data_IF_020110550843
#
_entry.id   IF_020110550843
#
_cell.length_a   1.000
_cell.length_b   1.000
_cell.length_c   1.000
_cell.angle_alpha   90.00
_cell.angle_beta   90.00
_cell.angle_gamma   90.00
#
_symmetry.space_group_name_H-M   'P 1'
#
loop_
_entity.id
_entity.type
_entity.pdbx_description
1 polymer ?
#
# COMPACT_ATOMS: atom_id res chain seq x y z
N UNK A 1 -7.46 -11.77 9.58
CA UNK A 1 -7.18 -11.17 8.68
C UNK A 1 -6.51 -10.35 9.44
N UNK A 2 -5.07 -9.84 9.25
CA UNK A 2 -4.73 -8.68 10.79
C UNK A 2 -4.93 -7.11 10.33
N UNK A 3 -5.71 -6.79 11.00
CA UNK A 3 -6.00 -5.52 11.41
C UNK A 3 -4.96 -4.77 11.85
N UNK A 4 -4.55 -3.80 10.72
CA UNK A 4 -3.31 -2.89 11.20
C UNK A 4 -3.79 -1.63 11.98
N UNK A 5 -3.44 -1.80 13.22
CA UNK A 5 -3.47 -0.96 14.06
C UNK A 5 -3.24 0.53 13.83
N UNK A 6 -2.65 0.89 12.57
CA UNK A 6 -1.80 2.53 12.40
C UNK A 6 -2.99 2.80 11.11
N UNK A 7 -3.99 1.63 10.08
CA UNK A 7 -4.72 2.33 9.13
C UNK A 7 -5.80 2.19 9.12
N UNK A 8 -6.68 3.16 9.11
CA UNK A 8 -8.47 2.74 9.33
C UNK A 8 -9.26 2.50 8.55
N UNK A 9 -10.03 1.72 8.37
CA UNK A 9 -10.82 1.00 7.36
C UNK A 9 -11.48 2.16 6.50
N UNK A 10 -10.74 1.76 5.33
CA UNK A 10 -11.83 3.13 4.16
C UNK A 10 -13.06 2.34 3.56
N UNK A 11 -14.07 3.21 3.97
CA UNK A 11 -15.31 2.87 3.76
C UNK A 11 -15.68 3.01 1.73
N UNK A 12 -14.71 3.60 1.02
CA UNK A 12 -14.79 3.35 -0.29
C UNK A 12 -14.21 1.80 -1.31
N UNK A 13 -13.58 1.25 -0.40
CA UNK A 13 -12.84 0.12 -0.58
C UNK A 13 -13.17 -1.05 -0.16
N UNK A 14 -13.50 -2.14 -1.12
CA UNK A 14 -13.77 -3.82 -0.34
C UNK A 14 -12.74 -3.76 -0.61
N UNK A 15 -12.29 -5.03 0.79
CA UNK A 15 -10.72 -5.39 0.79
C UNK A 15 -11.08 -7.10 0.34
N UNK A 16 -12.11 -7.66 -0.05
CA UNK A 16 -12.34 -8.83 -0.62
C UNK A 16 -12.37 -8.74 -1.82
N UNK A 17 -12.37 -7.27 -3.04
CA UNK A 17 -12.29 -6.88 -4.63
C UNK A 17 -10.61 -6.93 -4.13
N UNK A 18 -9.51 -6.25 -3.47
CA UNK A 18 -8.07 -6.43 -2.92
C UNK A 18 -7.77 -7.99 -3.17
N UNK A 19 -7.90 -8.86 -2.31
CA UNK A 19 -7.91 -10.21 -1.96
C UNK A 19 -8.70 -11.26 -3.25
N UNK A 20 -10.03 -10.84 -3.98
CA UNK A 20 -9.87 -11.57 -5.11
C UNK A 20 -8.93 -11.07 -6.51
N UNK A 21 -8.29 -9.97 -6.43
CA UNK A 21 -7.72 -9.32 -7.64
C UNK A 21 -6.09 -9.72 -7.71
N UNK A 22 -5.62 -9.74 -6.55
CA UNK A 22 -4.43 -9.57 -6.37
C UNK A 22 -4.14 -11.40 -5.30
N UNK A 23 -4.62 -12.00 -4.86
CA UNK A 23 -5.07 -13.35 -3.90
C UNK A 23 -4.25 -12.65 -2.48
N UNK A 24 -3.68 -13.84 -2.21
CA UNK A 24 -2.62 -13.77 -0.72
C UNK A 24 -1.35 -13.14 -1.05
N UNK A 25 -1.66 -11.69 -1.09
CA UNK A 25 -0.02 -10.90 -1.35
C UNK A 25 -0.17 -9.63 -0.17
N UNK A 26 1.57 -9.74 0.65
CA UNK A 26 1.52 -8.46 1.04
C UNK A 26 1.05 -7.28 0.84
N UNK A 27 0.24 -6.66 1.70
CA UNK A 27 0.11 -5.10 1.07
C UNK A 27 0.81 -4.15 1.87
N UNK A 28 0.38 -3.19 1.80
CA UNK A 28 1.29 -1.58 2.07
C UNK A 28 0.15 -1.68 2.98
N UNK A 29 -1.30 -1.07 2.85
CA UNK A 29 -2.39 -1.45 3.55
C UNK A 29 -2.89 -2.46 3.78
N UNK A 30 -2.55 -3.41 5.12
CA UNK A 30 -3.40 -4.34 5.01
C UNK A 30 -4.99 -4.61 5.39
N UNK A 31 -5.08 -3.08 5.95
CA UNK A 31 -6.31 -3.11 6.32
C UNK A 31 -7.37 -3.04 5.60
N UNK A 32 -6.97 -2.53 4.49
CA UNK A 32 -7.76 -2.01 2.88
C UNK A 32 -7.43 -3.06 2.10
N UNK A 33 -6.27 -3.95 1.88
CA UNK A 33 -6.06 -4.76 1.13
C UNK A 33 -5.65 -3.86 0.16
N UNK A 34 -4.78 -2.57 0.13
CA UNK A 34 -4.73 -1.87 -0.65
C UNK A 34 -3.12 -1.84 -1.17
N UNK A 35 -2.47 -1.12 -2.59
CA UNK A 35 -1.12 -1.47 -2.46
C UNK A 35 -0.31 -2.39 -2.56
N UNK A 36 -0.19 -3.80 -3.29
CA UNK A 36 0.32 -4.81 -3.24
C UNK A 36 2.11 -4.58 -3.28
N UNK A 37 2.55 -5.33 -2.59
CA UNK A 37 4.08 -4.61 -2.35
C UNK A 37 5.07 -6.47 -2.66
N UNK A 38 4.13 -7.63 -3.01
CA UNK A 38 4.62 -8.87 -3.57
C UNK A 38 5.76 -8.81 -4.64
N UNK A 39 5.64 -8.33 -5.66
CA UNK A 39 6.51 -8.16 -7.08
C UNK A 39 7.29 -6.86 -7.04
N UNK A 40 8.56 -6.90 -7.25
CA UNK A 40 8.96 -5.37 -8.09
C UNK A 40 8.35 -4.17 -8.55
N UNK A 41 7.11 -4.84 -9.92
CA UNK A 41 6.23 -4.19 -10.29
C UNK A 41 5.44 -3.57 -9.90
N UNK A 42 4.54 -4.36 -8.20
CA UNK A 42 3.57 -3.61 -7.71
C UNK A 42 4.21 -2.71 -6.52
N UNK A 43 5.15 -2.65 -6.11
CA UNK A 43 5.94 -1.91 -5.68
C UNK A 43 6.09 -0.73 -6.27
N UNK A 44 6.70 -0.60 -7.34
CA UNK A 44 6.85 0.40 -8.25
C UNK A 44 5.40 0.69 -8.40
N UNK A 45 4.32 0.40 -8.78
CA UNK A 45 3.12 0.75 -8.56
C UNK A 45 2.09 1.65 -7.46
N UNK A 46 2.53 0.59 -6.77
CA UNK A 46 2.39 1.17 -4.77
C UNK A 46 2.90 2.36 -4.64
N UNK A 47 3.85 2.44 -5.07
CA UNK A 47 4.87 3.92 -4.68
C UNK A 47 4.11 5.10 -5.68
N UNK A 48 4.08 5.22 -6.46
CA UNK A 48 2.76 5.89 -7.90
C UNK A 48 1.83 6.24 -7.48
N UNK A 49 1.11 5.35 -6.92
CA UNK A 49 -0.52 5.38 -6.61
C UNK A 49 -0.19 6.35 -5.34
N UNK A 50 0.24 5.86 -3.96
CA UNK A 50 0.15 6.60 -3.01
C UNK A 50 1.04 8.06 -2.72
N UNK A 51 1.38 8.49 -4.24
CA UNK A 51 2.79 9.91 -3.95
C UNK A 51 1.32 10.62 -4.92
N UNK A 52 0.48 10.07 -5.80
CA UNK A 52 -0.84 10.58 -6.32
C UNK A 52 -1.59 11.46 -5.24
N UNK A 53 -2.02 12.91 -5.11
CA UNK A 53 -2.54 13.72 -4.43
C UNK A 53 -4.02 12.80 -4.17
N UNK A 54 -4.96 12.30 -5.55
CA UNK A 54 -6.42 11.87 -4.75
C UNK A 54 -6.06 10.82 -3.87
N UNK A 55 -4.85 9.37 -4.14
CA UNK A 55 -5.19 8.32 -3.41
C UNK A 55 -4.63 9.07 -1.87
N UNK A 56 -3.51 9.64 -2.09
CA UNK A 56 -2.96 10.52 -0.41
C UNK A 56 -4.08 10.92 0.84
N UNK A 57 -4.95 11.61 -0.20
CA UNK A 57 -6.54 12.14 0.23
C UNK A 57 -7.07 11.10 0.93
N UNK A 58 -7.05 9.83 0.81
CA UNK A 58 -8.16 9.23 1.45
C UNK A 58 -7.31 8.72 2.90
N UNK A 59 -6.76 9.14 3.26
CA UNK A 59 -5.82 8.47 4.49
C UNK A 59 -5.13 9.92 4.96
N UNK A 60 -5.11 10.12 6.21
CA UNK A 60 -4.10 10.97 7.44
C UNK A 60 -2.78 10.54 6.97
N UNK A 61 -2.16 11.77 7.26
CA UNK A 61 -0.63 11.90 6.77
C UNK A 61 0.42 11.23 7.55
N UNK A 62 -0.15 10.40 8.94
CA UNK A 62 0.63 9.06 9.65
C UNK A 62 0.15 7.92 8.65
N UNK A 63 -1.10 7.74 8.13
CA UNK A 63 -1.02 6.28 7.65
C UNK A 63 -0.80 6.35 6.19
N UNK A 64 -0.54 7.98 5.17
CA UNK A 64 0.40 7.73 4.19
C UNK A 64 1.84 7.52 4.52
N UNK A 65 2.38 8.33 5.76
CA UNK A 65 3.42 7.71 6.01
C UNK A 65 4.01 6.59 6.30
N UNK A 66 2.93 5.77 6.79
CA UNK A 66 3.02 4.10 7.18
C UNK A 66 3.40 3.44 5.85
N UNK A 67 1.96 3.96 4.87
CA UNK A 67 1.65 3.31 3.95
C UNK A 67 3.49 2.99 3.17
N UNK A 68 3.98 4.79 2.88
CA UNK A 68 5.18 4.63 2.21
C UNK A 68 6.47 4.33 2.48
N UNK A 69 6.62 3.81 4.15
CA UNK A 69 7.64 3.47 4.99
C UNK A 69 7.66 1.98 4.54
N UNK A 70 6.46 1.10 4.10
CA UNK A 70 6.00 -0.33 4.28
C UNK A 70 6.35 -0.44 2.75
N UNK A 71 6.11 0.19 1.39
CA UNK A 71 6.37 0.10 0.35
C UNK A 71 8.26 0.42 0.19
N UNK A 72 8.79 1.26 1.04
CA UNK A 72 10.51 1.62 0.77
C UNK A 72 11.07 0.40 1.35
N UNK A 73 10.59 -0.27 2.02
CA UNK A 73 10.78 -2.00 3.00
C UNK A 73 10.61 -2.59 1.99
N UNK A 74 9.43 -2.55 1.18
CA UNK A 74 9.72 -4.15 0.05
C UNK A 74 10.32 -3.84 -0.99
N UNK A 75 10.78 -2.18 -1.64
CA UNK A 75 11.69 -2.16 -2.48
C UNK A 75 13.07 -2.37 -2.44
N UNK A 76 13.60 -1.70 -0.58
CA UNK A 76 14.68 -2.54 -0.62
C UNK A 76 14.46 -4.23 -0.49
N UNK A 77 13.46 -4.57 -0.11
CA UNK A 77 13.77 -6.16 -0.18
C UNK A 77 13.66 -6.74 -1.78
N UNK A 78 13.03 -6.31 -3.12
CA UNK A 78 12.74 -6.09 -3.97
C UNK A 78 13.64 -5.74 -5.13
N UNK A 79 14.83 -5.32 -4.55
CA UNK A 79 16.03 -4.44 -5.26
C UNK A 79 15.33 -3.00 -6.25
N UNK A 80 14.39 -2.89 -6.04
CA UNK A 80 13.70 -2.18 -6.88
C UNK A 80 14.26 -0.29 -6.22
N UNK A 81 14.62 0.23 -7.34
CA UNK A 81 14.50 2.22 -7.45
C UNK A 81 13.37 2.70 -7.30
N UNK A 82 12.98 3.30 -6.13
CA UNK A 82 11.70 4.40 -5.98
C UNK A 82 12.39 5.93 -5.55
N UNK A 83 11.64 6.57 -6.72
CA UNK A 83 12.10 8.61 -6.62
C UNK A 83 11.68 8.92 -4.74
N UNK A 84 12.74 8.55 -4.04
CA UNK A 84 12.28 9.10 -2.66
C UNK A 84 12.24 11.34 -2.83
N UNK A 85 10.76 10.98 -2.89
CA UNK A 85 10.31 12.27 -2.56
C UNK A 85 10.74 12.98 -1.35
#
# INVERSE_FOLDING_TARGET
>A
MATDSKIDRRDDVNPKEGEHKYGDVDFADRTNKKYPIDTPEHVRAAWNYINHKDNAAKYDADEVNVIKDRIRKAAKKHDVTIDEE
#
